data_IF_885420151535
#
_entry.id   IF_885420151535
#
_cell.length_a   1.000
_cell.length_b   1.000
_cell.length_c   1.000
_cell.angle_alpha   90.00
_cell.angle_beta   90.00
_cell.angle_gamma   90.00
#
_symmetry.space_group_name_H-M   'P 1'
#
loop_
_entity.id
_entity.type
_entity.pdbx_description
1 polymer ?
#
# COMPACT_ATOMS: atom_id res chain seq x y z
N UNK A 1 -11.57 -3.05 5.30
CA UNK A 1 -12.16 -2.28 4.33
C UNK A 1 -12.44 -0.87 5.03
N UNK A 2 -13.06 -0.57 6.03
CA UNK A 2 -13.58 0.31 6.64
C UNK A 2 -12.06 1.48 6.90
N UNK A 3 -11.21 0.76 7.36
CA UNK A 3 -9.91 1.75 7.36
C UNK A 3 -9.68 2.27 6.58
N UNK A 4 -9.17 1.81 5.53
CA UNK A 4 -8.76 2.12 3.87
C UNK A 4 -9.51 2.92 3.37
N UNK A 5 -10.97 2.78 3.39
CA UNK A 5 -11.73 3.77 3.21
C UNK A 5 -11.80 5.14 3.86
N UNK A 6 -11.37 4.87 5.41
CA UNK A 6 -11.16 6.36 6.33
C UNK A 6 -9.85 7.00 5.63
N UNK A 7 -9.03 6.00 5.51
CA UNK A 7 -7.46 6.59 4.97
C UNK A 7 -8.19 8.03 3.32
N UNK A 8 -8.64 7.17 2.83
CA UNK A 8 -8.91 7.53 1.22
C UNK A 8 -10.07 8.67 1.89
N UNK A 9 -10.56 8.48 2.53
CA UNK A 9 -11.29 9.98 2.70
C UNK A 9 -10.85 11.00 3.03
N UNK A 10 -9.70 10.85 3.91
CA UNK A 10 -8.56 12.03 5.01
C UNK A 10 -7.74 12.51 3.76
N UNK A 11 -7.19 11.52 3.09
CA UNK A 11 -6.23 12.22 2.07
C UNK A 11 -7.03 13.39 1.07
N UNK A 12 -8.15 12.82 0.88
CA UNK A 12 -8.81 13.26 -0.25
C UNK A 12 -9.22 14.79 0.54
N UNK A 13 -9.70 15.06 1.63
CA UNK A 13 -10.19 16.10 2.67
C UNK A 13 -8.70 16.88 2.61
N UNK A 14 -7.63 16.10 2.28
CA UNK A 14 -6.51 16.50 3.15
C UNK A 14 -5.61 17.64 1.58
N UNK A 15 -5.75 16.32 0.93
CA UNK A 15 -5.40 17.42 -0.55
C UNK A 15 -4.02 16.57 -0.33
N UNK A 16 -3.97 15.48 0.28
CA UNK A 16 -2.89 14.44 -0.24
C UNK A 16 -2.76 13.72 -1.52
N UNK A 17 -1.93 13.13 -2.32
CA UNK A 17 -2.39 12.38 -3.46
C UNK A 17 -2.27 11.17 -3.05
N UNK A 18 -3.08 10.54 -3.94
CA UNK A 18 -3.66 8.99 -3.57
C UNK A 18 -3.55 8.66 -4.49
N UNK A 19 -2.36 7.25 -4.83
CA UNK A 19 -1.68 6.43 -5.93
C UNK A 19 -2.27 4.79 -5.58
N UNK A 20 -2.98 4.51 -7.01
CA UNK A 20 -3.48 2.96 -7.07
C UNK A 20 -2.46 2.16 -7.77
N UNK A 21 -2.16 0.88 -7.10
CA UNK A 21 -1.52 -0.08 -7.66
C UNK A 21 -1.97 -1.21 -8.02
N UNK A 22 -2.18 -1.78 -9.15
CA UNK A 22 -3.04 -2.93 -9.53
C UNK A 22 -1.72 -4.00 -10.09
N UNK A 23 -1.76 -4.88 -9.32
CA UNK A 23 -0.68 -6.11 -9.89
C UNK A 23 -1.75 -7.36 -10.85
N UNK A 24 -0.57 -7.28 -11.41
CA UNK A 24 -0.89 -8.07 -13.02
C UNK A 24 0.13 -9.63 -13.04
N UNK A 25 -0.41 -10.51 -13.09
CA UNK A 25 0.40 -11.59 -13.14
C UNK A 25 0.53 -12.49 -14.05
N UNK A 26 -0.10 -12.01 -15.39
CA UNK A 26 -0.05 -11.98 -16.40
C UNK A 26 -1.48 -12.67 -17.20
N UNK A 27 -1.82 -13.50 -18.74
CA UNK A 27 -2.05 -14.15 -19.13
C UNK A 27 -2.88 -15.17 -18.63
N UNK A 28 -3.82 -15.61 -18.43
CA UNK A 28 -4.40 -16.92 -17.72
C UNK A 28 -4.54 -17.06 -15.98
N UNK A 29 -4.49 -15.62 -15.67
CA UNK A 29 -4.34 -15.88 -14.53
C UNK A 29 -5.92 -14.93 -13.61
N UNK A 30 -6.52 -14.58 -12.29
CA UNK A 30 -7.30 -14.27 -11.68
C UNK A 30 -7.05 -12.72 -11.57
N UNK A 31 -5.71 -12.29 -11.58
CA UNK A 31 -5.01 -11.66 -11.64
C UNK A 31 -4.25 -10.67 -12.81
N UNK A 32 -5.44 -10.52 -14.04
CA UNK A 32 -4.77 -10.55 -15.32
C UNK A 32 -5.78 -9.29 -15.36
N UNK A 33 -5.61 -7.84 -16.50
CA UNK A 33 -6.50 -7.31 -17.04
C UNK A 33 -7.90 -8.05 -17.88
N UNK A 34 -8.72 -7.69 -17.37
CA UNK A 34 -10.11 -8.08 -17.79
C UNK A 34 -10.40 -8.82 -16.50
N UNK A 35 -10.16 -9.02 -15.72
CA UNK A 35 -10.53 -9.96 -14.64
C UNK A 35 -10.76 -9.11 -13.27
N UNK A 36 -12.08 -9.44 -12.81
CA UNK A 36 -12.49 -8.67 -11.30
C UNK A 36 -10.85 -8.85 -10.21
N UNK A 37 -10.19 -9.55 -10.21
CA UNK A 37 -9.10 -10.05 -9.34
C UNK A 37 -8.31 -8.88 -9.67
N UNK A 38 -7.94 -8.43 -11.06
CA UNK A 38 -7.20 -7.32 -11.19
C UNK A 38 -7.48 -5.90 -11.84
N UNK A 39 -9.01 -5.64 -10.79
CA UNK A 39 -9.70 -4.38 -10.94
C UNK A 39 -9.42 -3.48 -9.46
N UNK A 40 -10.05 -2.35 -9.42
CA UNK A 40 -9.49 -2.14 -8.04
C UNK A 40 -11.29 -1.97 -7.61
N UNK A 41 -10.98 -2.58 -6.27
CA UNK A 41 -12.18 -2.76 -5.63
C UNK A 41 -13.03 -1.53 -5.79
N UNK A 42 -14.59 -1.85 -6.04
CA UNK A 42 -15.65 -0.88 -6.19
C UNK A 42 -15.30 0.59 -4.65
N UNK A 43 -15.44 0.03 -4.03
CA UNK A 43 -15.80 0.99 -2.68
C UNK A 43 -14.44 1.67 -2.52
N UNK A 44 -13.32 1.34 -3.89
CA UNK A 44 -12.10 2.30 -3.61
C UNK A 44 -11.41 3.13 -4.83
N UNK A 45 -12.83 3.24 -5.55
CA UNK A 45 -12.79 3.63 -7.00
C UNK A 45 -11.67 4.96 -7.10
N UNK A 46 -11.01 5.70 -7.38
CA UNK A 46 -9.96 6.35 -7.86
C UNK A 46 -10.94 7.57 -8.52
N UNK A 47 -10.42 9.12 -8.48
CA UNK A 47 -11.08 10.39 -8.91
C UNK A 47 -10.26 10.29 -10.46
N UNK A 48 -10.49 11.08 -10.99
CA UNK A 48 -9.92 11.28 -12.68
C UNK A 48 -8.70 12.01 -12.44
N UNK A 49 -8.74 12.47 -10.83
CA UNK A 49 -7.34 12.83 -11.04
C UNK A 49 -6.12 11.87 -10.10
N UNK A 50 -6.47 10.57 -9.91
CA UNK A 50 -5.40 9.98 -8.79
C UNK A 50 -5.10 8.83 -9.99
N UNK A 51 -4.13 8.55 -9.77
CA UNK A 51 -3.07 8.09 -10.94
C UNK A 51 -3.16 6.23 -10.48
N UNK A 52 -3.03 5.58 -11.32
CA UNK A 52 -3.12 4.34 -11.21
C UNK A 52 -1.79 3.75 -11.75
N UNK A 53 -1.09 2.80 -11.24
CA UNK A 53 0.54 2.42 -11.86
C UNK A 53 0.00 0.77 -11.69
N UNK A 54 0.24 0.13 -12.72
CA UNK A 54 0.20 -1.15 -13.08
C UNK A 54 1.86 -1.97 -12.80
N UNK A 55 1.72 -3.12 -11.79
CA UNK A 55 2.80 -4.00 -11.93
C UNK A 55 2.40 -5.20 -12.17
N UNK A 56 4.02 -5.99 -12.10
CA UNK A 56 4.26 -7.24 -12.55
C UNK A 56 4.38 -8.30 -11.45
N UNK A 57 5.08 -7.21 -10.42
CA UNK A 57 5.96 -7.84 -9.34
C UNK A 57 5.10 -7.58 -7.74
N UNK A 58 5.84 -8.07 -6.91
CA UNK A 58 5.82 -7.61 -5.85
C UNK A 58 5.66 -5.71 -5.04
N UNK A 59 7.10 -5.86 -5.70
CA UNK A 59 6.97 -4.12 -5.12
C UNK A 59 6.66 -3.29 -6.40
N UNK A 60 5.98 -1.92 -5.51
CA UNK A 60 5.01 -1.23 -6.52
C UNK A 60 5.68 -0.67 -7.37
N UNK A 61 7.55 -0.41 -6.91
CA UNK A 61 8.35 0.38 -8.29
C UNK A 61 9.19 0.11 -8.83
N UNK A 62 9.25 -1.32 -8.92
CA UNK A 62 9.95 -2.23 -10.07
C UNK A 62 8.55 -2.21 -11.40
N UNK A 63 10.04 -1.45 -12.66
CA UNK A 63 9.18 -1.61 -13.89
C UNK A 63 7.56 -0.53 -13.96
N UNK A 64 7.91 0.43 -12.96
CA UNK A 64 6.17 1.09 -13.20
C UNK A 64 6.37 2.38 -13.30
N UNK A 65 7.16 3.03 -13.06
CA UNK A 65 7.36 4.62 -12.96
C UNK A 65 6.92 5.51 -11.67
N UNK A 66 6.71 4.26 -10.72
CA UNK A 66 5.95 5.16 -9.77
C UNK A 66 7.18 5.64 -8.84
N UNK A 67 8.21 5.18 -8.69
CA UNK A 67 9.78 6.26 -8.02
C UNK A 67 10.35 7.27 -8.78
N UNK A 68 9.97 7.27 -10.08
CA UNK A 68 10.47 8.83 -10.70
C UNK A 68 9.13 9.20 -10.40
N UNK A 69 7.97 9.33 -10.28
CA UNK A 69 6.93 10.08 -10.05
C UNK A 69 6.86 10.30 -9.03
N UNK A 70 6.89 10.05 -7.61
CA UNK A 70 7.38 10.48 -6.98
C UNK A 70 8.37 11.21 -6.53
N UNK A 71 9.21 11.44 -7.11
CA UNK A 71 10.46 11.89 -6.79
C UNK A 71 10.26 13.41 -7.53
N UNK A 72 9.70 13.08 -8.49
CA UNK A 72 9.08 14.53 -9.45
C UNK A 72 8.07 15.51 -8.41
N UNK A 73 7.30 14.89 -7.58
CA UNK A 73 6.65 15.33 -6.59
C UNK A 73 7.24 15.63 -5.51
N UNK A 74 8.43 15.38 -4.82
CA UNK A 74 9.03 16.01 -4.26
C UNK A 74 8.69 15.16 -2.60
N UNK A 75 7.81 14.00 -3.03
CA UNK A 75 7.14 12.86 -1.79
C UNK A 75 8.47 12.65 -0.79
N UNK A 76 8.12 12.63 0.22
CA UNK A 76 9.27 11.95 1.21
C UNK A 76 8.51 11.37 2.48
N UNK A 77 6.96 11.09 2.45
CA UNK A 77 5.98 10.31 3.24
C UNK A 77 5.42 9.54 2.38
N UNK A 78 5.45 8.17 2.28
CA UNK A 78 4.27 7.40 1.90
C UNK A 78 3.38 6.79 2.63
N UNK A 79 2.22 6.69 2.84
CA UNK A 79 1.17 5.54 4.04
C UNK A 79 0.62 4.86 3.03
N UNK A 80 1.26 3.61 3.64
CA UNK A 80 0.73 2.24 2.34
C UNK A 80 -0.58 1.53 3.30
N UNK A 81 -1.30 0.82 2.05
CA UNK A 81 -1.90 0.07 2.55
C UNK A 81 -2.70 -0.87 1.80
N UNK A 82 -3.03 -2.06 1.93
CA UNK A 82 -3.65 -2.39 1.07
C UNK A 82 -3.58 -4.39 0.88
N UNK A 83 -3.63 -5.27 0.18
CA UNK A 83 -3.03 -6.56 0.20
C UNK A 83 -1.50 -7.08 -0.35
N UNK A 84 -0.85 -8.20 -0.78
CA UNK A 84 -0.90 -8.42 1.26
C UNK A 84 0.60 -8.07 1.40
N UNK A 85 0.00 -8.13 2.92
CA UNK A 85 0.88 -8.11 4.17
C UNK A 85 2.47 -8.44 4.04
N UNK A 86 2.84 -9.94 3.15
CA UNK A 86 4.02 -10.77 3.46
C UNK A 86 4.37 -10.85 1.79
N UNK A 87 3.32 -10.44 0.95
CA UNK A 87 4.31 -10.15 -0.27
C UNK A 87 4.26 -8.62 -0.81
N UNK A 88 2.57 -8.42 -1.45
CA UNK A 88 2.90 -6.46 -2.18
C UNK A 88 3.39 -5.88 -1.15
N UNK A 89 2.80 -5.85 0.01
CA UNK A 89 3.16 -4.67 0.87
C UNK A 89 4.37 -4.81 1.46
N UNK A 90 5.03 -6.31 2.28
CA UNK A 90 6.48 -5.98 2.43
C UNK A 90 7.07 -5.85 1.44
N UNK A 91 7.18 -5.94 0.03
CA UNK A 91 8.17 -5.97 -0.62
C UNK A 91 8.27 -3.83 -1.19
N UNK A 92 7.11 -3.58 -0.78
CA UNK A 92 7.15 -1.90 -1.17
C UNK A 92 7.38 -1.16 -0.15
N UNK A 93 7.39 -1.53 1.44
CA UNK A 93 7.81 -1.17 2.21
C UNK A 93 9.15 -1.26 2.25
N UNK A 94 9.69 -2.11 2.25
CA UNK A 94 11.23 -2.11 1.58
C UNK A 94 12.24 -2.03 1.28
N UNK A 95 11.18 -1.97 -0.41
CA UNK A 95 11.97 -1.01 -1.06
C UNK A 95 11.94 0.71 -0.84
N UNK A 96 10.48 0.90 -0.76
CA UNK A 96 10.28 2.70 -0.42
C UNK A 96 11.09 2.92 0.53
N UNK A 97 11.59 2.56 1.30
CA UNK A 97 12.71 2.17 2.37
C UNK A 97 14.07 2.42 2.21
N UNK A 98 14.46 2.00 1.48
CA UNK A 98 15.91 1.62 0.17
C UNK A 98 16.12 2.86 -0.59
N UNK A 99 14.39 3.10 -1.01
CA UNK A 99 14.52 4.17 -2.29
C UNK A 99 14.87 5.96 -1.56
N UNK A 100 14.66 6.05 0.52
CA UNK A 100 14.65 6.69 0.72
C UNK A 100 13.37 7.87 1.37
N UNK A 101 12.58 6.66 1.42
CA UNK A 101 10.77 7.15 1.71
C UNK A 101 10.79 6.92 2.92
N UNK A 102 10.00 7.83 3.80
CA UNK A 102 9.50 7.29 5.28
C UNK A 102 8.42 6.72 4.99
N UNK A 103 8.61 5.45 5.22
CA UNK A 103 6.82 4.60 5.07
C UNK A 103 6.31 4.49 6.39
N UNK A 104 4.97 4.93 6.01
CA UNK A 104 4.36 4.45 7.38
C UNK A 104 2.94 3.55 7.19
N UNK A 105 3.04 2.77 8.33
CA UNK A 105 2.18 1.94 7.73
C UNK A 105 1.08 1.84 8.97
N UNK A 106 -0.10 2.53 8.62
CA UNK A 106 -1.06 2.15 9.43
C UNK A 106 -1.95 0.74 10.00
N UNK A 107 -2.04 0.45 11.47
CA UNK A 107 -2.29 -0.43 12.02
C UNK A 107 -3.56 -1.13 11.06
N UNK A 108 -3.82 -2.48 11.00
CA UNK A 108 -5.12 -2.89 10.33
C UNK A 108 -5.65 -1.88 9.13
N UNK A 109 -4.78 -1.53 8.13
CA UNK A 109 -5.16 -1.43 7.15
C UNK A 109 -4.22 -2.26 6.07
N UNK A 110 -3.35 -3.49 6.01
CA UNK A 110 -3.12 -4.43 5.60
C UNK A 110 -3.40 -5.95 5.81
N UNK A 111 -3.73 -6.69 5.44
CA UNK A 111 -4.24 -8.30 5.68
C UNK A 111 -3.70 -9.02 4.75
N UNK A 112 -3.51 -10.26 5.01
CA UNK A 112 -3.12 -11.64 3.87
C UNK A 112 -3.95 -12.45 4.23
N UNK A 113 -3.23 -13.73 3.75
CA UNK A 113 -4.18 -14.80 4.01
C UNK A 113 -2.99 -15.96 4.37
N UNK A 114 -3.90 -17.32 5.30
CA UNK A 114 -3.02 -18.49 5.54
C UNK A 114 -2.03 -19.44 4.50
N UNK A 115 -1.17 -19.30 5.56
CA UNK A 115 -0.13 -20.51 4.70
C UNK A 115 -0.05 -21.62 5.53
N UNK A 116 1.15 -22.18 4.98
CA UNK A 116 1.44 -23.52 5.37
C UNK A 116 2.45 -23.23 6.90
N UNK A 117 2.72 -22.42 6.81
CA UNK A 117 3.77 -21.91 7.85
C UNK A 117 2.61 -21.52 8.97
N UNK A 118 2.21 -20.01 8.80
CA UNK A 118 1.43 -19.48 9.83
C UNK A 118 -0.20 -18.68 9.14
N UNK A 119 -0.93 -18.74 10.14
CA UNK A 119 -2.20 -18.19 9.65
C UNK A 119 -2.20 -16.58 9.34
N UNK A 120 -2.79 -16.18 8.91
CA UNK A 120 -2.98 -14.68 7.91
C UNK A 120 -2.69 -13.72 9.29
N UNK A 121 -3.40 -13.62 10.51
CA UNK A 121 -3.21 -12.63 11.38
C UNK A 121 -1.90 -13.08 12.25
N UNK A 122 -1.53 -14.38 12.48
CA UNK A 122 -0.21 -14.69 12.58
C UNK A 122 0.89 -13.87 11.71
N UNK A 123 0.78 -13.96 10.58
CA UNK A 123 1.54 -13.12 9.36
C UNK A 123 1.51 -11.81 9.44
N UNK A 124 0.01 -11.22 9.54
CA UNK A 124 0.22 -9.81 9.66
C UNK A 124 0.56 -9.26 10.65
N UNK A 125 0.88 -10.12 12.33
CA UNK A 125 1.36 -9.52 13.69
C UNK A 125 3.32 -9.59 13.10
N UNK A 126 3.50 -10.58 12.62
CA UNK A 126 5.18 -10.62 12.34
C UNK A 126 5.64 -9.25 11.72
N UNK A 127 4.41 -9.05 10.64
CA UNK A 127 5.09 -8.00 10.07
C UNK A 127 4.77 -6.77 10.35
N UNK A 128 3.94 -6.60 10.80
CA UNK A 128 3.33 -5.40 11.41
C UNK A 128 3.96 -4.80 12.73
N UNK A 129 4.09 -5.62 13.67
CA UNK A 129 4.54 -5.62 14.87
C UNK A 129 6.03 -6.09 15.36
N UNK A 130 6.56 -6.81 14.18
CA UNK A 130 7.88 -7.18 14.90
C UNK A 130 9.03 -6.92 13.63
N UNK A 131 8.78 -7.09 11.76
CA UNK A 131 9.46 -6.76 11.13
C UNK A 131 9.73 -5.77 10.75
N UNK A 132 8.20 -4.85 10.66
CA UNK A 132 8.67 -2.80 9.95
C UNK A 132 8.94 -2.45 10.63
N UNK A 133 8.47 -2.34 11.96
CA UNK A 133 8.93 -1.18 13.06
C UNK A 133 10.27 -1.07 13.42
N UNK A 134 10.62 0.83 13.38
CA UNK A 134 11.80 0.65 13.58
C UNK A 134 13.15 0.64 12.75
N UNK A 135 12.79 -0.33 11.75
CA UNK A 135 13.62 -0.54 10.73
C UNK A 135 13.23 -0.89 9.15
N UNK A 136 12.08 -0.57 8.53
CA UNK A 136 11.20 0.00 7.54
C UNK A 136 10.29 0.96 7.59
N UNK A 137 10.09 0.74 8.55
CA UNK A 137 8.68 1.60 8.86
C UNK A 137 8.38 2.41 10.02
N UNK A 138 7.32 3.30 9.68
CA UNK A 138 6.59 3.81 11.21
C UNK A 138 5.39 3.01 11.50
N UNK A 139 5.32 2.12 12.21
CA UNK A 139 3.78 1.40 11.72
C UNK A 139 3.00 2.01 13.31
N UNK A 140 2.16 2.70 13.10
CA UNK A 140 1.09 3.44 13.50
C UNK A 140 -0.40 3.24 14.18
N UNK A 141 -1.10 3.53 14.84
CA UNK A 141 -2.41 3.32 14.60
C UNK A 141 -3.27 4.12 13.57
N UNK A 142 -4.45 3.50 13.64
CA UNK A 142 -5.15 4.04 12.49
C UNK A 142 -5.26 6.09 12.85
N UNK A 143 -5.66 6.02 14.62
CA UNK A 143 -5.92 7.55 14.67
C UNK A 143 -4.59 8.34 14.82
N UNK A 144 -3.40 7.92 14.53
CA UNK A 144 -1.98 8.77 14.54
C UNK A 144 -1.89 8.70 13.74
N UNK A 145 -2.40 7.53 11.98
CA UNK A 145 -2.02 8.05 10.77
C UNK A 145 -2.99 9.28 10.32
N UNK A 146 -3.85 9.31 10.98
CA UNK A 146 -5.06 9.92 10.32
C UNK A 146 -4.70 11.74 11.33
N UNK A 147 -4.06 12.07 12.34
CA UNK A 147 -3.47 12.84 12.45
C UNK A 147 -1.94 13.76 11.92
N UNK A 148 -1.56 12.57 11.23
CA UNK A 148 -0.11 12.88 10.59
C UNK A 148 -0.64 13.50 9.20
N UNK A 149 -1.84 12.68 8.69
CA UNK A 149 -2.08 13.52 7.28
C UNK A 149 -2.90 14.47 6.99
N UNK A 150 -3.84 15.04 8.35
CA UNK A 150 -3.94 16.58 8.82
C UNK A 150 -3.36 17.70 9.45
N UNK A 151 -1.63 16.95 9.94
CA UNK A 151 -0.92 18.48 10.35
C UNK A 151 -0.10 18.11 9.00
N UNK A 152 -0.25 17.70 7.98
CA UNK A 152 1.26 17.52 6.97
C UNK A 152 1.40 18.86 5.78
#
# INVERSE_FOLDING_TARGET
>A
VPNIEQLIATARKNKIEIVYIRHDDGPNTELTEGKEGFDIYKKFQPTTHERIFDKTVNSAFKGTGLLEYLKEKGTKKIVVAGLQTDFCIDATVKCGFEHGFHMIVPAHANSTEDNHFMSGENSYKYYNEWMWPGRYATCISMEETIKEMEHN
#
